data_IF_296154492568
#
_entry.id   IF_296154492568
#
_cell.length_a   1.000
_cell.length_b   1.000
_cell.length_c   1.000
_cell.angle_alpha   90.00
_cell.angle_beta   90.00
_cell.angle_gamma   90.00
#
_symmetry.space_group_name_H-M   'P 1'
#
loop_
_entity.id
_entity.type
_entity.pdbx_description
1 polymer ?
#
# COMPACT_ATOMS: atom_id res chain seq x y z
N UNK A 1 -20.84 38.48 33.80
CA UNK A 1 -20.94 37.99 33.15
C UNK A 1 -21.31 36.43 33.70
N UNK A 2 -20.28 35.98 34.37
CA UNK A 2 -20.28 34.66 35.41
C UNK A 2 -21.16 34.63 36.11
N UNK A 3 -21.73 35.63 37.00
CA UNK A 3 -23.02 35.47 37.67
C UNK A 3 -24.59 35.77 36.68
N UNK A 4 -24.41 35.89 35.58
CA UNK A 4 -25.60 36.07 34.52
C UNK A 4 -25.75 34.37 34.37
N UNK A 5 -24.16 33.98 33.86
CA UNK A 5 -24.20 32.38 33.10
C UNK A 5 -24.74 31.43 34.95
N UNK A 6 -24.21 31.72 35.75
CA UNK A 6 -24.83 30.58 37.01
C UNK A 6 -26.82 31.01 37.63
N UNK A 7 -26.79 32.36 36.54
CA UNK A 7 -28.77 32.50 36.66
C UNK A 7 -29.10 32.72 35.14
N UNK A 8 -28.70 31.49 34.31
CA UNK A 8 -29.44 30.95 33.44
C UNK A 8 -29.83 32.03 32.18
N UNK A 9 -29.07 33.60 32.47
CA UNK A 9 -29.15 34.54 31.58
C UNK A 9 -28.20 34.80 30.94
N UNK A 10 -28.52 34.08 29.86
CA UNK A 10 -27.36 33.98 28.51
C UNK A 10 -26.89 34.87 27.63
N UNK A 11 -28.33 35.47 27.13
CA UNK A 11 -28.20 36.31 26.31
C UNK A 11 -27.82 38.05 26.74
N UNK A 12 -28.03 38.04 28.51
CA UNK A 12 -27.30 39.17 29.07
C UNK A 12 -25.70 38.90 29.26
N UNK A 13 -25.22 37.73 29.59
CA UNK A 13 -23.58 37.15 29.94
C UNK A 13 -23.02 37.57 28.37
N UNK A 14 -23.82 37.31 26.95
CA UNK A 14 -22.92 37.31 25.61
C UNK A 14 -23.25 38.72 25.64
N UNK A 15 -23.74 39.32 25.63
CA UNK A 15 -24.14 41.02 25.72
C UNK A 15 -23.01 41.49 26.43
N UNK A 16 -23.12 41.32 27.69
CA UNK A 16 -21.85 41.98 28.60
C UNK A 16 -20.30 41.41 27.95
N UNK A 17 -20.06 40.25 27.41
CA UNK A 17 -18.82 39.41 27.40
C UNK A 17 -18.64 40.70 25.71
N UNK A 18 -19.47 41.00 24.98
CA UNK A 18 -19.60 41.93 23.44
C UNK A 18 -18.88 43.12 23.86
N UNK A 19 -19.59 43.71 25.05
CA UNK A 19 -19.58 44.81 24.89
C UNK A 19 -18.16 45.22 26.05
N UNK A 20 -17.40 44.00 26.49
CA UNK A 20 -15.96 44.31 27.48
C UNK A 20 -14.99 43.78 26.51
N UNK A 21 -15.04 43.53 24.60
CA UNK A 21 -14.43 42.98 23.68
C UNK A 21 -13.50 41.52 24.34
N UNK A 22 -14.63 40.66 24.83
CA UNK A 22 -13.58 39.53 25.95
C UNK A 22 -14.30 38.78 24.94
N UNK A 23 -14.05 38.32 23.22
CA UNK A 23 -14.60 37.64 22.41
C UNK A 23 -14.92 36.23 22.78
N UNK A 24 -13.66 35.72 23.69
CA UNK A 24 -13.25 34.27 23.49
C UNK A 24 -14.29 33.75 24.19
N UNK A 25 -14.76 34.74 25.27
CA UNK A 25 -16.07 34.01 26.20
C UNK A 25 -17.47 34.69 25.58
N UNK A 26 -17.51 35.75 24.71
CA UNK A 26 -18.64 35.79 24.31
C UNK A 26 -19.06 34.76 22.93
N UNK A 27 -17.97 33.84 22.63
CA UNK A 27 -18.40 32.77 21.71
C UNK A 27 -18.72 31.60 22.03
N UNK A 28 -18.06 31.38 23.29
CA UNK A 28 -18.14 30.00 24.28
C UNK A 28 -19.29 29.98 24.89
N UNK A 29 -20.32 31.49 25.18
CA UNK A 29 -21.63 31.16 25.73
C UNK A 29 -22.44 30.89 24.54
N UNK A 30 -22.22 31.06 23.11
CA UNK A 30 -23.09 31.07 22.38
C UNK A 30 -22.52 29.57 21.85
N UNK A 31 -22.05 28.61 21.67
CA UNK A 31 -21.58 27.63 21.62
C UNK A 31 -22.49 26.87 22.74
N UNK A 32 -21.36 27.04 24.13
CA UNK A 32 -22.24 25.68 25.32
C UNK A 32 -23.89 26.57 25.84
N UNK A 33 -23.28 27.28 26.19
CA UNK A 33 -25.11 27.88 26.72
C UNK A 33 -26.17 28.00 25.43
N UNK A 34 -25.85 28.96 24.70
CA UNK A 34 -27.60 28.67 23.44
C UNK A 34 -27.03 28.05 22.91
N UNK A 35 -26.35 27.08 22.28
CA UNK A 35 -25.99 26.28 21.14
C UNK A 35 -26.56 26.83 19.74
N UNK A 36 -26.34 27.90 19.55
CA UNK A 36 -26.45 28.68 18.19
C UNK A 36 -25.71 28.75 17.45
N UNK A 37 -25.27 28.44 16.53
CA UNK A 37 -23.93 27.69 15.53
C UNK A 37 -23.94 28.89 14.36
N UNK A 38 -25.45 29.20 13.68
CA UNK A 38 -25.57 30.08 12.79
C UNK A 38 -24.94 31.37 13.55
N UNK A 39 -25.39 31.65 14.94
CA UNK A 39 -25.23 32.71 15.27
C UNK A 39 -23.98 33.28 15.78
N UNK A 40 -23.29 32.44 16.45
CA UNK A 40 -21.94 31.54 16.83
C UNK A 40 -20.81 32.09 15.52
N UNK A 41 -21.43 31.82 13.80
CA UNK A 41 -20.57 31.82 12.84
C UNK A 41 -20.84 33.69 12.49
N UNK A 42 -21.97 34.15 12.74
CA UNK A 42 -22.01 35.66 12.13
C UNK A 42 -21.35 36.73 13.36
N UNK A 43 -21.58 36.03 14.32
CA UNK A 43 -20.27 36.57 15.56
C UNK A 43 -18.72 36.28 15.35
N UNK A 44 -18.32 35.34 14.63
CA UNK A 44 -17.37 34.95 14.45
C UNK A 44 -16.73 35.66 12.75
N UNK A 45 -17.66 35.62 12.29
CA UNK A 45 -17.41 36.63 10.65
C UNK A 45 -17.06 38.24 11.02
N UNK A 46 -17.70 38.85 11.92
CA UNK A 46 -17.88 40.43 12.56
C UNK A 46 -16.60 40.34 13.50
N UNK A 47 -15.87 39.76 14.48
CA UNK A 47 -15.11 39.61 15.29
C UNK A 47 -13.63 39.21 14.00
N UNK A 48 -13.55 38.65 13.51
CA UNK A 48 -12.72 37.72 12.62
C UNK A 48 -11.38 37.75 13.46
N UNK A 49 -11.43 37.36 14.33
CA UNK A 49 -10.25 37.07 15.73
C UNK A 49 -9.97 35.60 15.71
N UNK A 50 -8.55 34.79 15.19
CA UNK A 50 -8.19 33.64 15.05
C UNK A 50 -9.07 32.97 16.26
N UNK A 51 -8.53 33.32 17.76
CA UNK A 51 -9.18 32.91 18.68
C UNK A 51 -10.56 32.13 18.90
N UNK A 52 -11.18 32.76 18.33
CA UNK A 52 -12.95 33.03 17.93
C UNK A 52 -13.30 31.93 16.96
N UNK A 53 -12.66 32.18 16.10
CA UNK A 53 -12.76 31.23 14.83
C UNK A 53 -12.33 29.29 15.09
N UNK A 54 -11.39 29.30 15.68
CA UNK A 54 -10.67 27.95 16.41
C UNK A 54 -12.03 27.38 17.18
N UNK A 55 -12.43 28.32 18.35
CA UNK A 55 -13.03 27.75 19.04
C UNK A 55 -14.99 27.50 18.60
N UNK A 56 -15.45 28.18 17.80
CA UNK A 56 -16.06 27.77 16.98
C UNK A 56 -16.03 26.58 16.00
N UNK A 57 -14.96 26.52 15.43
CA UNK A 57 -14.55 25.27 14.90
C UNK A 57 -14.61 23.92 15.55
N UNK A 58 -14.07 23.98 16.82
CA UNK A 58 -14.07 23.33 17.38
C UNK A 58 -15.72 21.93 17.70
N UNK A 59 -16.35 23.11 17.79
CA UNK A 59 -17.74 23.08 18.22
C UNK A 59 -18.55 22.28 16.82
N UNK A 60 -18.13 22.70 15.64
CA UNK A 60 -18.92 22.28 14.76
C UNK A 60 -18.61 21.27 14.44
N UNK A 61 -17.14 20.80 14.53
CA UNK A 61 -16.36 19.52 14.73
C UNK A 61 -17.42 18.30 15.73
N UNK A 62 -17.73 19.05 16.75
CA UNK A 62 -18.60 18.28 17.80
C UNK A 62 -19.81 17.51 17.48
N UNK A 63 -20.43 18.58 16.58
CA UNK A 63 -21.79 18.18 16.31
C UNK A 63 -21.74 18.07 14.78
N UNK A 64 -20.45 17.34 14.34
CA UNK A 64 -19.96 16.36 13.32
C UNK A 64 -20.54 17.27 11.58
N UNK A 65 -20.44 18.82 11.55
CA UNK A 65 -20.42 19.70 10.72
C UNK A 65 -19.20 19.84 9.92
N UNK A 66 -18.38 18.82 9.62
CA UNK A 66 -17.07 18.90 9.27
C UNK A 66 -16.68 19.95 7.76
N UNK A 67 -17.45 20.33 7.32
CA UNK A 67 -16.86 21.29 6.20
C UNK A 67 -17.07 22.40 7.02
N UNK A 68 -18.32 22.89 7.46
CA UNK A 68 -17.93 23.97 7.82
C UNK A 68 -16.98 24.46 9.21
N UNK A 69 -16.52 23.39 9.98
CA UNK A 69 -15.66 23.19 10.91
C UNK A 69 -14.22 23.67 9.95
N UNK A 70 -14.04 22.82 9.15
CA UNK A 70 -12.93 23.08 8.58
C UNK A 70 -12.32 24.47 7.74
N UNK A 71 -13.69 24.81 7.23
CA UNK A 71 -13.23 26.55 6.59
C UNK A 71 -13.52 27.66 7.95
N UNK A 72 -13.84 27.03 8.75
CA UNK A 72 -13.69 27.82 10.34
C UNK A 72 -12.27 27.65 10.83
N UNK A 73 -11.80 26.75 10.70
CA UNK A 73 -9.87 26.29 11.08
C UNK A 73 -9.11 26.68 10.18
N UNK A 74 -9.47 26.93 8.94
CA UNK A 74 -8.92 27.56 7.53
C UNK A 74 -8.56 28.98 7.94
N UNK A 75 -9.73 29.74 8.25
CA UNK A 75 -10.21 31.25 8.54
C UNK A 75 -9.17 31.43 9.95
N UNK A 76 -9.21 30.83 11.22
CA UNK A 76 -8.54 30.58 12.80
C UNK A 76 -7.10 30.52 11.95
N UNK A 77 -6.93 29.84 10.80
CA UNK A 77 -5.19 29.53 10.95
C UNK A 77 -4.62 29.03 11.81
N UNK A 78 -5.48 27.89 12.60
CA UNK A 78 -4.79 26.87 13.56
C UNK A 78 -4.90 25.46 13.38
N UNK A 79 -3.69 24.85 13.57
CA UNK A 79 -3.39 23.65 13.31
C UNK A 79 -4.05 22.76 14.59
N UNK A 80 -4.03 23.74 15.92
CA UNK A 80 -4.31 22.35 17.13
C UNK A 80 -4.87 21.29 16.97
N UNK A 81 -5.99 21.39 16.52
CA UNK A 81 -6.63 20.41 16.49
C UNK A 81 -7.01 19.24 15.05
N UNK A 82 -5.31 18.91 14.72
CA UNK A 82 -5.20 18.32 13.61
C UNK A 82 -5.61 16.93 13.92
N UNK A 83 -5.77 16.10 14.90
CA UNK A 83 -6.03 14.97 15.15
C UNK A 83 -7.31 14.54 15.39
N UNK A 84 -8.21 15.59 15.79
CA UNK A 84 -9.86 15.70 16.20
C UNK A 84 -10.33 15.57 14.14
N UNK A 85 -9.76 16.91 13.71
CA UNK A 85 -10.22 17.14 11.99
C UNK A 85 -9.96 15.86 11.13
N UNK A 86 -8.79 15.43 11.70
CA UNK A 86 -8.04 14.58 10.31
C UNK A 86 -9.73 12.99 10.91
N UNK A 87 -9.76 12.60 12.20
CA UNK A 87 -10.48 11.36 12.54
C UNK A 87 -11.95 11.27 11.97
N UNK A 88 -12.08 12.81 12.38
CA UNK A 88 -13.75 13.29 11.87
C UNK A 88 -14.31 13.26 10.21
N UNK A 89 -12.95 13.74 9.44
CA UNK A 89 -12.93 13.55 8.12
C UNK A 89 -13.14 12.14 7.40
N UNK A 90 -12.09 11.42 8.15
CA UNK A 90 -11.86 9.81 7.86
C UNK A 90 -13.27 8.98 7.90
N UNK A 91 -14.11 9.58 9.17
CA UNK A 91 -15.25 8.75 9.29
C UNK A 91 -16.66 9.45 8.01
N UNK A 92 -16.22 10.90 7.80
CA UNK A 92 -17.48 11.04 6.89
C UNK A 92 -16.93 11.52 5.44
N UNK A 93 -15.75 10.60 5.25
CA UNK A 93 -15.23 11.05 4.39
C UNK A 93 -14.94 11.81 3.25
N UNK A 94 -15.18 13.05 3.83
CA UNK A 94 -14.50 14.31 3.19
C UNK A 94 -13.10 14.64 2.96
N UNK A 95 -12.51 14.36 2.09
CA UNK A 95 -11.33 13.99 1.92
C UNK A 95 -10.74 15.73 1.01
N UNK A 96 -12.16 15.37 0.22
CA UNK A 96 -11.25 17.21 -0.66
C UNK A 96 -10.94 18.61 0.53
N UNK A 97 -12.15 18.44 1.71
CA UNK A 97 -12.18 19.39 2.89
C UNK A 97 -10.82 18.99 3.23
N UNK A 98 -10.39 17.92 3.53
CA UNK A 98 -9.60 17.46 4.55
C UNK A 98 -8.18 18.17 3.71
N UNK A 99 -7.83 17.93 2.56
CA UNK A 99 -6.95 18.08 2.08
C UNK A 99 -6.17 20.04 2.26
N UNK A 100 -7.42 20.63 1.76
CA UNK A 100 -8.04 22.22 2.03
C UNK A 100 -6.78 22.37 3.29
N UNK A 101 -7.06 21.42 4.62
CA UNK A 101 -7.25 21.63 5.98
C UNK A 101 -5.62 21.89 6.33
N UNK A 102 -5.34 20.57 5.59
CA UNK A 102 -3.68 19.79 6.26
C UNK A 102 -2.71 20.41 5.63
N UNK A 103 -3.15 21.52 3.94
CA UNK A 103 -2.40 22.18 3.46
C UNK A 103 -2.04 23.73 4.01
N UNK A 104 -3.48 23.87 4.59
CA UNK A 104 -3.09 25.47 5.32
C UNK A 104 -2.43 24.76 6.97
N UNK A 105 -2.41 23.73 7.64
CA UNK A 105 -2.02 23.31 8.57
C UNK A 105 -0.39 22.58 8.74
N UNK A 106 -0.14 22.53 7.13
CA UNK A 106 1.53 22.34 7.29
C UNK A 106 2.08 23.59 7.02
N UNK A 107 1.91 24.64 6.20
CA UNK A 107 2.31 25.74 6.43
C UNK A 107 2.73 26.74 7.99
N UNK A 108 1.39 25.98 8.85
CA UNK A 108 2.18 26.66 10.34
C UNK A 108 2.62 25.43 10.92
N UNK A 109 2.61 24.21 10.91
CA UNK A 109 3.51 23.47 11.60
C UNK A 109 4.23 21.81 10.68
N UNK A 110 5.06 21.85 10.39
CA UNK A 110 5.55 21.05 9.53
C UNK A 110 5.99 19.57 10.24
N UNK A 111 5.03 19.21 10.76
CA UNK A 111 4.69 17.54 11.53
C UNK A 111 4.71 17.07 10.81
N UNK A 112 5.49 15.10 11.29
CA UNK A 112 5.36 13.94 10.30
C UNK A 112 3.74 13.84 9.86
N UNK A 113 2.99 13.84 10.84
CA UNK A 113 1.70 13.44 11.04
C UNK A 113 0.75 13.96 10.38
N UNK A 114 1.07 15.40 9.95
CA UNK A 114 -0.10 16.18 8.90
C UNK A 114 0.15 15.61 7.91
N UNK A 115 1.85 15.93 7.27
CA UNK A 115 2.81 15.44 6.08
C UNK A 115 2.04 14.52 5.93
N UNK A 116 1.80 12.91 6.38
CA UNK A 116 1.46 11.71 6.44
C UNK A 116 0.07 11.84 5.94
N UNK A 117 -0.56 12.26 7.10
CA UNK A 117 -2.32 12.13 6.72
C UNK A 117 -2.61 12.94 5.01
N UNK A 118 -1.63 14.01 4.72
CA UNK A 118 -1.91 14.78 3.34
C UNK A 118 -1.66 14.24 2.15
N UNK A 119 -0.32 13.19 2.05
CA UNK A 119 -0.16 12.34 1.29
C UNK A 119 -1.52 11.66 1.59
N UNK A 120 -1.50 10.51 1.84
CA UNK A 120 -3.02 10.02 2.38
C UNK A 120 -3.94 10.34 1.38
N UNK A 121 -4.43 11.37 2.32
CA UNK A 121 -5.87 12.13 1.44
C UNK A 121 -5.45 12.51 0.37
N UNK A 122 -4.36 12.81 -0.12
CA UNK A 122 -4.22 13.06 -1.99
C UNK A 122 -4.60 11.68 -2.14
N UNK A 123 -3.75 10.81 -1.70
CA UNK A 123 -4.31 9.49 -2.68
C UNK A 123 -5.59 9.00 -2.37
N UNK A 124 -7.09 9.16 -1.63
CA UNK A 124 -8.08 8.81 -1.59
C UNK A 124 -8.67 10.18 -2.99
N UNK A 125 -8.81 11.15 -3.03
CA UNK A 125 -8.49 12.13 -3.82
C UNK A 125 -8.09 11.63 -5.53
N UNK A 126 -7.29 10.99 -5.67
CA UNK A 126 -6.79 10.77 -6.97
C UNK A 126 -5.81 11.91 -7.59
N UNK A 127 -5.77 12.68 -6.36
CA UNK A 127 -4.83 13.90 -6.91
C UNK A 127 -3.31 13.50 -7.07
N UNK A 128 -3.23 12.47 -7.83
CA UNK A 128 -1.39 12.18 -8.35
C UNK A 128 -0.77 12.40 -8.48
N UNK A 129 -0.73 14.00 -9.46
CA UNK A 129 -0.12 14.64 -9.81
C UNK A 129 0.61 15.55 -8.30
N UNK A 130 -0.11 15.94 -7.42
CA UNK A 130 -0.06 16.61 -6.21
C UNK A 130 0.67 15.88 -5.52
N UNK A 131 0.38 14.45 -5.66
CA UNK A 131 1.24 13.56 -4.79
C UNK A 131 2.39 13.50 -4.87
N UNK A 132 2.85 12.98 -6.88
CA UNK A 132 4.53 13.53 -6.93
C UNK A 132 4.87 14.20 -6.82
N UNK A 133 3.94 15.40 -6.86
CA UNK A 133 5.06 16.93 -6.70
C UNK A 133 5.34 17.14 -5.26
N UNK A 134 4.69 16.73 -4.44
CA UNK A 134 4.91 16.48 -3.06
C UNK A 134 6.22 15.94 -2.34
N UNK A 135 6.16 14.81 -2.64
CA UNK A 135 6.82 13.18 -2.70
C UNK A 135 8.34 13.49 -3.43
N UNK A 136 8.76 14.40 -4.45
CA UNK A 136 9.40 14.82 -4.96
C UNK A 136 10.19 15.93 -3.85
N UNK A 137 9.55 16.69 -3.16
CA UNK A 137 10.15 17.40 -2.59
C UNK A 137 10.37 17.60 -1.20
N UNK A 138 11.26 18.23 -0.54
CA UNK A 138 11.55 17.93 0.97
C UNK A 138 10.15 17.53 2.08
N UNK A 139 10.46 16.02 2.52
CA UNK A 139 8.94 16.38 3.79
C UNK A 139 9.66 15.43 4.70
N UNK A 140 9.12 15.09 5.52
CA UNK A 140 8.99 14.66 6.95
C UNK A 140 7.96 13.35 7.52
N UNK A 141 7.35 13.20 6.19
CA UNK A 141 6.19 12.22 6.33
C UNK A 141 7.14 10.88 6.17
N UNK A 142 5.94 9.93 6.93
CA UNK A 142 6.42 8.28 7.16
C UNK A 142 5.76 7.60 5.90
N UNK A 143 6.27 8.21 4.77
CA UNK A 143 5.83 7.56 3.14
C UNK A 143 5.74 5.85 3.28
N UNK A 144 6.47 5.42 4.13
CA UNK A 144 6.32 3.78 3.74
C UNK A 144 4.76 3.41 4.46
N UNK A 145 4.66 3.62 5.83
CA UNK A 145 3.46 3.73 6.16
C UNK A 145 1.93 3.75 5.33
N UNK A 146 2.37 5.17 4.58
CA UNK A 146 1.21 5.60 4.17
C UNK A 146 1.64 4.65 2.98
N UNK A 147 2.54 4.24 2.04
CA UNK A 147 2.32 3.04 1.22
C UNK A 147 1.66 2.04 1.43
N UNK A 148 1.95 1.57 2.31
CA UNK A 148 1.18 0.41 2.95
C UNK A 148 -0.27 0.50 3.64
N UNK A 149 -0.63 1.53 3.78
CA UNK A 149 -1.68 1.62 4.52
C UNK A 149 -2.81 2.34 2.67
N UNK A 150 -2.42 3.15 1.59
CA UNK A 150 -3.06 2.64 0.57
C UNK A 150 -2.94 1.25 -0.41
N UNK A 151 -2.11 0.66 -0.01
CA UNK A 151 -2.05 -0.63 -0.91
C UNK A 151 -3.11 -1.64 -0.03
N UNK A 152 -3.17 -1.53 1.20
CA UNK A 152 -4.37 -2.29 2.06
C UNK A 152 -5.69 -1.92 1.36
N UNK A 153 -5.93 -0.52 1.12
CA UNK A 153 -7.44 0.02 0.53
C UNK A 153 -7.31 0.13 -0.86
N UNK A 154 -6.42 -0.66 -1.44
CA UNK A 154 -6.50 -1.11 -2.96
C UNK A 154 -5.85 -0.01 -4.06
N UNK A 155 -5.43 1.11 -3.44
CA UNK A 155 -4.89 2.34 -4.11
C UNK A 155 -3.24 2.19 -4.68
N UNK A 156 -3.37 1.33 -5.07
CA UNK A 156 -2.25 0.55 -6.86
C UNK A 156 -1.46 1.80 -6.93
N UNK A 157 -1.92 2.49 -7.95
CA UNK A 157 -1.44 3.77 -8.55
C UNK A 157 -0.72 4.52 -7.72
N UNK A 158 -1.48 4.59 -6.61
CA UNK A 158 -0.61 5.91 -5.50
C UNK A 158 0.47 5.30 -4.86
N UNK A 159 -0.35 3.47 -4.16
CA UNK A 159 1.37 2.88 -3.58
C UNK A 159 2.30 2.95 -4.58
N UNK A 160 1.77 2.39 -5.71
CA UNK A 160 3.17 2.78 -7.17
C UNK A 160 4.32 3.69 -6.57
N UNK A 161 3.78 4.94 -6.31
CA UNK A 161 4.03 6.31 -6.99
C UNK A 161 4.94 6.20 -5.44
N UNK A 162 4.86 6.50 -3.93
CA UNK A 162 5.05 6.06 -2.87
C UNK A 162 6.06 5.12 -2.44
N UNK A 163 6.02 3.98 -2.89
CA UNK A 163 7.12 2.60 -3.20
C UNK A 163 8.35 3.21 -4.15
N UNK A 164 8.19 3.92 -4.91
CA UNK A 164 9.18 4.15 -6.11
C UNK A 164 9.86 5.17 -5.39
N UNK A 165 9.63 5.98 -4.80
CA UNK A 165 10.14 7.66 -3.98
C UNK A 165 10.84 6.93 -2.82
N UNK A 166 10.35 5.85 -1.54
CA UNK A 166 10.95 5.12 -0.76
C UNK A 166 11.85 4.21 -1.53
N UNK A 167 11.91 3.60 -2.78
CA UNK A 167 13.00 2.60 -3.21
C UNK A 167 12.86 1.32 -2.45
N UNK A 168 11.45 1.02 -1.88
CA UNK A 168 10.80 -0.31 -1.77
C UNK A 168 10.32 -1.21 -2.59
N UNK A 169 11.31 -1.26 -3.77
CA UNK A 169 11.07 -2.30 -4.64
C UNK A 169 10.38 -3.88 -4.36
N UNK A 170 10.25 -4.23 -3.20
CA UNK A 170 9.86 -5.34 -3.07
C UNK A 170 8.03 -5.31 -3.03
N UNK A 171 7.83 -4.29 -2.35
CA UNK A 171 6.10 -3.83 -1.86
C UNK A 171 5.79 -3.33 -3.63
N UNK A 172 7.14 -2.44 -4.53
CA UNK A 172 6.45 -1.79 -5.63
C UNK A 172 6.43 -3.24 -6.51
N UNK A 173 7.07 -4.36 -6.32
CA UNK A 173 6.69 -4.92 -7.77
C UNK A 173 5.47 -6.16 -7.26
N UNK A 174 5.03 -6.27 -6.22
CA UNK A 174 3.55 -6.28 -5.81
C UNK A 174 2.70 -5.61 -6.26
N UNK A 175 2.75 -4.18 -5.78
CA UNK A 175 1.72 -3.17 -6.28
C UNK A 175 1.32 -3.42 -7.41
N UNK A 176 2.75 -3.60 -8.34
CA UNK A 176 2.77 -3.65 -9.93
C UNK A 176 2.05 -4.85 -10.41
N UNK A 177 2.02 -5.58 -9.74
CA UNK A 177 1.26 -7.33 -10.38
C UNK A 177 -0.54 -6.47 -10.04
N UNK A 178 -0.61 -5.99 -9.09
CA UNK A 178 -2.26 -5.80 -8.61
C UNK A 178 -2.61 -5.07 -9.71
N UNK A 179 -1.61 -3.95 -10.27
CA UNK A 179 -2.13 -2.92 -11.59
C UNK A 179 -2.04 -3.66 -13.05
N UNK A 180 -1.73 -5.01 -12.98
CA UNK A 180 -1.32 -6.06 -13.68
C UNK A 180 -0.46 -5.73 -14.72
N UNK A 181 0.67 -4.77 -14.34
CA UNK A 181 1.94 -4.20 -14.72
C UNK A 181 3.17 -5.29 -14.95
N UNK A 182 3.10 -6.35 -15.60
CA UNK A 182 4.15 -7.55 -15.18
C UNK A 182 5.34 -7.21 -15.64
N UNK A 183 5.48 -6.17 -16.79
CA UNK A 183 6.93 -5.79 -17.35
C UNK A 183 7.77 -5.16 -15.86
N UNK A 184 6.96 -4.36 -15.44
CA UNK A 184 7.41 -3.15 -14.04
C UNK A 184 8.05 -4.29 -13.46
N UNK A 185 6.93 -5.26 -12.73
CA UNK A 185 6.68 -5.72 -11.43
C UNK A 185 8.30 -6.78 -11.35
N UNK A 186 9.04 -7.26 -12.86
CA UNK A 186 9.96 -8.17 -12.75
C UNK A 186 11.41 -7.06 -12.94
N UNK A 187 10.88 -5.97 -13.26
CA UNK A 187 11.71 -5.41 -13.53
C UNK A 187 12.08 -4.74 -11.94
N UNK A 188 11.22 -4.27 -10.87
CA UNK A 188 11.32 -3.80 -9.91
C UNK A 188 11.76 -5.25 -8.82
N UNK A 189 11.06 -6.49 -8.85
CA UNK A 189 11.73 -7.37 -8.26
C UNK A 189 13.41 -7.95 -9.01
N UNK A 190 13.64 -7.60 -9.61
CA UNK A 190 15.21 -7.49 -10.33
C UNK A 190 15.87 -6.45 -9.44
N UNK A 191 15.71 -5.26 -8.89
CA UNK A 191 16.40 -4.02 -8.31
C UNK A 191 16.14 -4.73 -6.58
N UNK A 192 14.60 -5.29 -6.06
CA UNK A 192 14.68 -6.13 -5.03
C UNK A 192 15.37 -7.02 -4.86
N UNK A 193 15.71 -7.91 -5.68
CA UNK A 193 16.91 -8.96 -5.31
C UNK A 193 16.67 -9.80 -3.79
N UNK A 194 15.25 -10.41 -3.86
CA UNK A 194 14.45 -11.23 -2.92
C UNK A 194 14.12 -12.19 -3.41
N UNK A 195 14.45 -13.22 -2.90
CA UNK A 195 13.69 -14.60 -3.65
C UNK A 195 12.24 -14.64 -3.22
N UNK A 196 11.68 -14.52 -2.37
CA UNK A 196 10.47 -14.01 -1.68
C UNK A 196 9.77 -12.60 -2.81
N UNK A 197 10.26 -11.78 -3.12
CA UNK A 197 9.62 -11.32 -4.25
C UNK A 197 9.21 -11.79 -5.79
N UNK A 198 10.77 -12.54 -5.85
CA UNK A 198 10.41 -13.36 -7.66
C UNK A 198 9.60 -13.88 -7.07
N UNK A 199 9.31 -15.19 -5.98
CA UNK A 199 7.64 -15.79 -6.34
C UNK A 199 6.42 -15.53 -5.89
N UNK A 200 6.63 -14.30 -5.77
CA UNK A 200 5.20 -13.81 -5.74
C UNK A 200 4.91 -13.40 -7.09
N UNK A 201 5.96 -12.52 -7.83
CA UNK A 201 5.77 -12.17 -8.91
C UNK A 201 5.76 -13.47 -10.31
N UNK A 202 6.48 -14.47 -9.88
CA UNK A 202 6.78 -15.30 -10.91
C UNK A 202 5.35 -16.13 -10.66
N UNK A 203 4.69 -16.38 -9.61
CA UNK A 203 3.37 -17.15 -9.14
C UNK A 203 2.02 -15.91 -9.62
N UNK A 204 2.18 -14.83 -9.44
CA UNK A 204 1.36 -13.79 -10.64
C UNK A 204 1.33 -14.00 -11.91
N UNK A 205 2.39 -14.08 -12.49
CA UNK A 205 2.35 -13.81 -13.86
C UNK A 205 1.71 -15.29 -14.72
N UNK A 206 2.02 -16.67 -13.97
CA UNK A 206 1.49 -17.63 -13.68
C UNK A 206 0.05 -17.56 -14.10
N UNK A 207 -0.39 -16.74 -12.78
CA UNK A 207 -1.87 -16.90 -12.79
C UNK A 207 -2.49 -15.81 -13.73
N UNK A 208 -1.53 -15.38 -14.48
CA UNK A 208 -2.06 -14.35 -15.53
C UNK A 208 -1.61 -14.86 -16.85
N UNK A 209 -1.45 -16.25 -16.95
CA UNK A 209 -0.54 -16.77 -18.22
C UNK A 209 0.51 -15.72 -18.85
N UNK A 210 0.94 -14.79 -18.50
CA UNK A 210 2.17 -14.28 -18.76
C UNK A 210 3.37 -15.36 -18.60
N UNK A 211 3.70 -16.74 -19.56
CA UNK A 211 4.96 -17.50 -19.33
C UNK A 211 5.92 -16.52 -19.36
N UNK A 212 6.47 -16.12 -20.53
CA UNK A 212 7.41 -15.47 -20.98
C UNK A 212 8.41 -14.42 -19.75
N UNK A 213 7.37 -14.09 -18.82
CA UNK A 213 7.64 -13.01 -17.55
C UNK A 213 7.64 -14.11 -16.68
N UNK A 214 6.92 -14.87 -16.46
CA UNK A 214 7.21 -16.27 -15.29
C UNK A 214 8.46 -16.59 -15.56
N UNK A 215 8.40 -17.18 -17.11
CA UNK A 215 10.14 -18.27 -16.90
C UNK A 215 11.16 -17.35 -16.38
N UNK A 216 11.32 -15.60 -16.92
CA UNK A 216 12.59 -15.15 -16.22
C UNK A 216 12.32 -15.00 -14.67
N UNK A 217 11.53 -15.09 -14.28
CA UNK A 217 11.50 -15.01 -12.82
C UNK A 217 11.58 -16.24 -12.17
N UNK A 218 11.29 -16.95 -12.59
CA UNK A 218 11.40 -18.71 -12.38
C UNK A 218 13.19 -19.10 -12.41
N UNK A 219 13.54 -18.41 -13.10
CA UNK A 219 15.17 -18.67 -12.98
C UNK A 219 16.03 -17.94 -12.21
N UNK A 220 15.62 -17.25 -11.41
CA UNK A 220 15.76 -16.48 -10.49
C UNK A 220 15.88 -17.33 -8.92
N UNK A 221 14.57 -18.06 -9.17
CA UNK A 221 13.69 -18.96 -8.11
C UNK A 221 14.61 -20.39 -8.08
N UNK A 222 14.55 -20.69 -8.95
CA UNK A 222 14.71 -22.19 -8.91
C UNK A 222 16.02 -22.46 -8.89
N UNK A 223 17.63 -21.71 -8.90
CA UNK A 223 18.86 -21.62 -8.39
C UNK A 223 19.04 -21.83 -6.75
N UNK A 224 17.98 -21.74 -6.04
CA UNK A 224 17.63 -21.72 -4.88
C UNK A 224 16.87 -23.19 -4.40
N UNK A 225 18.04 -24.25 -3.32
CA UNK A 225 17.00 -25.61 -3.90
C UNK A 225 15.94 -25.57 -2.89
N UNK A 226 15.92 -25.43 -2.05
CA UNK A 226 14.66 -24.95 -1.10
C UNK A 226 13.17 -24.52 -1.51
N UNK A 227 13.22 -23.63 -2.48
CA UNK A 227 11.99 -23.03 -3.07
C UNK A 227 11.67 -24.10 -4.40
N UNK A 228 12.41 -25.00 -5.00
CA UNK A 228 12.36 -25.80 -6.35
C UNK A 228 10.82 -26.89 -5.36
N UNK A 229 10.68 -27.38 -5.04
CA UNK A 229 9.42 -28.00 -4.57
C UNK A 229 8.32 -27.54 -4.24
N UNK A 230 8.48 -25.98 -3.85
CA UNK A 230 7.18 -24.85 -3.96
C UNK A 230 7.09 -24.84 -5.37
N UNK A 231 7.57 -24.21 -6.37
CA UNK A 231 7.29 -23.94 -7.55
C UNK A 231 6.99 -24.63 -8.06
N UNK A 232 7.50 -26.27 -8.09
CA UNK A 232 6.85 -26.94 -9.23
C UNK A 232 5.63 -27.42 -8.34
N UNK A 233 5.13 -27.72 -7.38
CA UNK A 233 3.74 -27.68 -6.66
C UNK A 233 3.03 -26.87 -7.33
N UNK A 234 3.76 -25.70 -7.24
CA UNK A 234 2.72 -24.29 -7.95
C UNK A 234 2.05 -24.14 -9.37
N UNK A 235 2.71 -24.86 -10.17
CA UNK A 235 2.76 -24.98 -11.82
C UNK A 235 2.04 -26.32 -12.41
N UNK A 236 2.24 -27.40 -11.12
CA UNK A 236 2.04 -28.75 -11.32
C UNK A 236 0.29 -28.60 -11.00
N UNK A 237 -0.13 -27.71 -9.99
CA UNK A 237 -1.70 -27.82 -9.28
C UNK A 237 -2.59 -27.06 -10.46
N UNK A 238 -1.98 -25.85 -11.10
CA UNK A 238 -2.66 -25.57 -12.71
C UNK A 238 -2.63 -25.93 -13.92
N UNK A 239 -1.71 -27.06 -13.55
CA UNK A 239 -1.75 -28.06 -15.00
C UNK A 239 -0.52 -27.34 -16.21
N UNK A 240 0.22 -26.35 -15.73
CA UNK A 240 1.15 -26.03 -16.60
C UNK A 240 2.45 -26.45 -16.35
N UNK A 241 2.38 -27.83 -17.11
CA UNK A 241 3.79 -28.92 -16.99
C UNK A 241 4.38 -28.40 -18.40
N UNK A 242 4.29 -27.98 -19.53
CA UNK A 242 5.02 -27.67 -20.51
C UNK A 242 5.95 -26.80 -20.03
N UNK A 243 5.40 -25.51 -19.63
CA UNK A 243 6.08 -24.40 -19.60
C UNK A 243 7.00 -24.49 -17.75
N UNK A 244 6.83 -25.22 -17.23
CA UNK A 244 7.79 -25.49 -15.77
C UNK A 244 8.59 -26.95 -16.65
N UNK A 245 8.29 -27.55 -17.52
CA UNK A 245 9.56 -28.48 -17.94
C UNK A 245 10.63 -27.70 -18.99
N UNK A 246 10.09 -26.48 -19.86
CA UNK A 246 10.88 -25.18 -20.57
C UNK A 246 11.96 -24.60 -19.22
N UNK A 247 11.01 -24.08 -18.61
CA UNK A 247 11.58 -23.54 -17.75
C UNK A 247 12.55 -24.01 -17.51
N UNK A 248 12.84 -25.52 -16.33
CA UNK A 248 14.19 -26.05 -15.84
C UNK A 248 15.10 -26.41 -16.88
N UNK A 249 14.35 -27.31 -18.33
CA UNK A 249 15.25 -27.18 -19.28
C UNK A 249 16.35 -25.69 -19.84
N UNK A 250 15.75 -24.61 -19.23
CA UNK A 250 16.63 -23.50 -19.78
C UNK A 250 17.57 -23.02 -18.19
N UNK A 251 16.89 -23.66 -17.04
CA UNK A 251 17.61 -23.60 -15.90
C UNK A 251 18.91 -24.09 -15.56
N UNK A 252 19.39 -25.61 -16.68
CA UNK A 252 20.11 -26.50 -16.34
C UNK A 252 21.61 -25.88 -16.80
N UNK A 253 21.67 -25.00 -17.70
CA UNK A 253 22.30 -24.15 -18.41
C UNK A 253 23.04 -22.99 -17.32
N UNK A 254 22.13 -22.57 -16.16
CA UNK A 254 22.79 -21.79 -15.45
C UNK A 254 24.31 -22.37 -14.46
N UNK A 255 25.09 -21.80 -13.95
CA UNK A 255 26.27 -22.06 -13.36
C UNK A 255 25.87 -22.44 -12.12
N UNK A 256 24.69 -21.75 -11.58
CA UNK A 256 23.92 -22.12 -10.55
C UNK A 256 23.04 -23.05 -10.27
N UNK A 257 23.50 -24.31 -11.23
CA UNK A 257 22.38 -25.28 -11.41
C UNK A 257 22.71 -26.73 -10.52
N UNK A 258 21.60 -27.29 -9.33
CA UNK A 258 21.69 -28.63 -8.76
C UNK A 258 21.09 -29.38 -9.11
N UNK A 259 21.75 -30.33 -7.93
CA UNK A 259 21.29 -31.77 -8.31
C UNK A 259 19.23 -31.72 -8.28
N UNK A 260 18.44 -31.35 -7.42
CA UNK A 260 17.45 -31.34 -7.60
C UNK A 260 16.53 -30.34 -8.59
N UNK A 261 17.39 -29.78 -9.30
CA UNK A 261 16.73 -29.61 -11.07
C UNK A 261 16.71 -30.56 -11.77
N UNK A 262 18.13 -31.11 -12.18
CA UNK A 262 18.01 -32.36 -12.49
C UNK A 262 16.98 -33.55 -12.36
N UNK A 263 16.71 -33.74 -11.30
CA UNK A 263 16.19 -34.99 -10.70
C UNK A 263 14.81 -34.71 -10.76
N UNK A 264 14.11 -33.50 -10.33
CA UNK A 264 12.90 -32.98 -10.94
C UNK A 264 12.31 -32.85 -12.30
N UNK A 265 13.14 -32.44 -13.39
CA UNK A 265 13.22 -32.47 -14.79
C UNK A 265 13.13 -34.03 -15.04
N UNK A 266 14.14 -34.61 -14.56
CA UNK A 266 13.60 -36.25 -14.99
C UNK A 266 12.45 -36.66 -14.63
N UNK A 267 11.79 -36.45 -13.00
CA UNK A 267 10.71 -36.77 -12.87
C UNK A 267 9.40 -36.18 -14.13
N UNK A 268 9.35 -34.93 -14.37
CA UNK A 268 8.74 -34.25 -15.25
C UNK A 268 8.40 -35.43 -16.17
N UNK A 269 9.63 -34.94 -16.97
CA UNK A 269 10.15 -36.30 -18.42
C UNK A 269 9.60 -37.56 -18.37
N UNK A 270 10.14 -38.18 -16.94
CA UNK A 270 9.08 -39.73 -17.10
C UNK A 270 7.56 -39.57 -17.38
N UNK A 271 7.26 -38.44 -16.69
CA UNK A 271 5.10 -38.24 -17.19
C UNK A 271 4.80 -37.94 -18.20
N UNK A 272 5.24 -37.05 -18.64
CA UNK A 272 5.07 -35.77 -19.75
C UNK A 272 6.00 -36.05 -21.10
N UNK A 273 7.08 -36.20 -20.89
CA UNK A 273 7.99 -36.15 -22.14
C UNK A 273 9.05 -37.95 -22.05
N UNK A 274 8.20 -38.85 -22.46
CA UNK A 274 8.82 -39.99 -22.39
C UNK A 274 9.94 -39.69 -22.99
N UNK A 275 9.84 -39.02 -24.43
CA UNK A 275 11.31 -39.51 -25.31
C UNK A 275 12.43 -39.00 -25.11
N UNK A 276 12.40 -37.49 -24.38
CA UNK A 276 13.71 -36.74 -23.65
C UNK A 276 13.60 -37.70 -22.88
N UNK A 277 13.67 -38.54 -22.33
CA UNK A 277 14.03 -39.63 -20.47
C UNK A 277 15.31 -39.64 -21.07
N UNK A 278 15.36 -40.34 -21.68
CA UNK A 278 16.62 -41.33 -22.15
C UNK A 278 18.01 -40.57 -22.36
N UNK A 279 17.45 -39.22 -23.30
CA UNK A 279 18.67 -38.61 -23.48
C UNK A 279 19.18 -37.88 -22.37
N UNK A 280 17.80 -37.06 -21.26
CA UNK A 280 18.71 -36.21 -20.64
C UNK A 280 19.30 -37.23 -19.25
N UNK A 281 18.76 -38.30 -19.06
CA UNK A 281 20.06 -39.34 -18.54
C UNK A 281 21.08 -40.08 -18.98
N UNK A 282 21.17 -40.13 -20.03
CA UNK A 282 22.74 -40.52 -20.87
C UNK A 282 24.00 -39.40 -20.03
N UNK A 283 23.02 -38.15 -19.96
CA UNK A 283 23.79 -36.72 -20.35
C UNK A 283 24.05 -36.61 -18.98
N UNK A 284 23.23 -36.80 -18.03
CA UNK A 284 22.89 -36.09 -16.38
C UNK A 284 23.01 -36.95 -15.86
N UNK A 285 23.17 -38.64 -15.66
CA UNK A 285 23.37 -39.61 -14.69
C UNK A 285 24.18 -39.46 -13.17
N UNK A 286 25.39 -38.43 -13.45
CA UNK A 286 26.06 -38.29 -12.65
C UNK A 286 25.31 -37.01 -11.42
N UNK A 287 24.68 -36.30 -12.07
CA UNK A 287 24.27 -35.18 -11.10
C UNK A 287 22.63 -35.50 -10.57
N UNK A 288 21.69 -36.72 -10.58
CA UNK A 288 20.52 -36.90 -10.62
C UNK A 288 20.66 -37.39 -9.27
N UNK A 289 19.45 -37.73 -8.60
CA UNK A 289 19.04 -38.61 -7.22
C UNK A 289 18.09 -39.78 -7.72
N UNK A 290 19.51 -41.10 -8.33
CA UNK A 290 19.22 -42.21 -9.03
C UNK A 290 18.17 -42.94 -8.01
N UNK A 291 17.70 -43.08 -6.52
CA UNK A 291 16.78 -43.73 -5.79
C UNK A 291 15.62 -42.95 -6.55
N UNK A 292 15.03 -41.67 -6.29
CA UNK A 292 13.88 -40.84 -6.63
C UNK A 292 13.72 -40.74 -8.26
N UNK A 293 14.24 -40.96 -8.72
CA UNK A 293 14.49 -41.07 -10.68
C UNK A 293 14.15 -42.37 -11.16
N UNK A 294 14.54 -43.35 -10.24
CA UNK A 294 14.03 -44.99 -10.63
C UNK A 294 12.33 -45.16 -9.90
N UNK A 295 11.83 -44.75 -9.02
CA UNK A 295 10.36 -45.12 -8.43
C UNK A 295 10.15 -44.02 -9.63
N UNK A 296 10.15 -42.92 -10.20
CA UNK A 296 9.37 -41.96 -11.60
C UNK A 296 9.61 -42.92 -12.88
N UNK A 297 10.31 -43.22 -12.71
CA UNK A 297 10.45 -44.26 -13.99
C UNK A 297 9.78 -45.52 -14.18
N UNK A 298 9.40 -46.30 -13.05
CA UNK A 298 9.08 -47.64 -12.69
C UNK A 298 7.20 -47.21 -12.72
N UNK A 299 6.80 -45.93 -12.01
CA UNK A 299 5.73 -45.82 -12.29
C UNK A 299 5.61 -45.36 -13.49
N UNK A 300 6.04 -44.87 -14.51
CA UNK A 300 5.97 -44.39 -15.65
C UNK A 300 6.19 -45.70 -16.76
N UNK A 301 6.63 -46.96 -16.52
CA UNK A 301 7.10 -48.29 -17.07
C UNK A 301 7.93 -47.38 -18.36
N UNK A 302 9.01 -47.25 -17.77
CA UNK A 302 10.14 -46.63 -19.06
C UNK A 302 11.37 -47.54 -18.66
N UNK A 303 11.25 -48.84 -19.02
CA UNK A 303 11.89 -49.82 -19.29
C UNK A 303 13.14 -49.89 -19.28
N UNK A 304 13.54 -49.15 -20.95
CA UNK A 304 14.87 -48.88 -21.30
C UNK A 304 15.91 -47.59 -20.66
N UNK A 305 15.32 -47.05 -19.71
CA UNK A 305 15.33 -46.12 -19.10
C UNK A 305 15.91 -46.31 -17.60
N UNK A 306 14.97 -47.17 -17.40
CA UNK A 306 15.14 -47.88 -15.81
C UNK A 306 16.54 -48.98 -16.03
N UNK A 307 16.29 -49.74 -16.94
CA UNK A 307 17.98 -51.02 -17.25
C UNK A 307 19.19 -50.24 -17.55
N UNK A 308 19.19 -48.60 -17.90
CA UNK A 308 20.16 -47.74 -18.15
C UNK A 308 20.84 -47.15 -16.87
N UNK A 309 19.68 -46.86 -15.70
CA UNK A 309 20.22 -46.22 -13.97
C UNK A 309 20.39 -47.33 -13.34
#
# INVERSE_FOLDING_TARGET
>A
ANIAIGSDLFEEAFAIFKKFDVNTSAIQVLIEHIKNLDRAYEFAERCNEPNVWSSLARAQLAEGLVKEAIDSFIKAGDPSAYMDVVTTSHKSGSWEDLVRYLQMARKKARESHIESELIYAYAKTGRLADLEEFISGPNHADISKIGDRCFDDGLYEAAKLLYNNVSNFGRLAITLVHLKEFQGAVDSARKANSTRTWKEVCFACVDNAEFRLAQMCGLHIVVHADELEDLINYYQSRGYFEELISLLEAALGLERAHMGMFTELAILYSKYKPSKMKEHLELFWSRVNIPKVLRAAEQAHLWSELVFL
#
